data_IF_651518102386
#
_entry.id   IF_651518102386
#
_cell.length_a   1.000
_cell.length_b   1.000
_cell.length_c   1.000
_cell.angle_alpha   90.00
_cell.angle_beta   90.00
_cell.angle_gamma   90.00
#
_symmetry.space_group_name_H-M   'P 1'
#
loop_
_entity.id
_entity.type
_entity.pdbx_description
1 polymer ?
#
# COMPACT_ATOMS: atom_id res chain seq x y z
N UNK A 1 -10.30 5.52 6.23
CA UNK A 1 -9.60 4.48 5.73
C UNK A 1 -11.33 3.01 5.87
N UNK A 2 -11.30 2.68 6.62
CA UNK A 2 -12.66 1.11 7.00
C UNK A 2 -13.89 2.10 6.65
N UNK A 3 -14.56 3.45 6.21
CA UNK A 3 -15.56 3.98 6.30
C UNK A 3 -15.65 4.25 4.27
N UNK A 4 -14.00 4.95 3.98
CA UNK A 4 -14.21 4.52 2.86
C UNK A 4 -13.86 3.75 1.63
N UNK A 5 -13.60 2.53 1.77
CA UNK A 5 -12.91 1.77 1.06
C UNK A 5 -13.85 -0.15 1.49
N UNK A 6 -14.28 -0.45 0.78
CA UNK A 6 -14.81 -1.71 0.44
C UNK A 6 -14.53 -2.82 0.80
N UNK A 7 -15.01 -3.54 1.57
CA UNK A 7 -14.76 -4.98 2.05
C UNK A 7 -13.43 -5.76 1.39
N UNK A 8 -13.50 -5.56 -0.21
CA UNK A 8 -12.72 -6.07 -1.00
C UNK A 8 -11.46 -5.37 -1.22
N UNK A 9 -10.91 -4.35 -0.48
CA UNK A 9 -9.77 -3.59 -0.68
C UNK A 9 -8.83 -4.31 0.05
N UNK A 10 -7.56 -4.22 -0.82
CA UNK A 10 -6.10 -4.83 -0.60
C UNK A 10 -5.34 -4.18 -0.12
N UNK A 11 -4.93 -3.96 1.30
CA UNK A 11 -4.34 -3.06 1.57
C UNK A 11 -2.58 -3.73 1.34
N UNK A 12 -1.90 -3.28 1.49
CA UNK A 12 -0.02 -3.13 0.82
C UNK A 12 0.36 -1.94 1.88
N UNK A 13 1.44 -2.66 2.78
CA UNK A 13 2.68 -2.10 3.88
C UNK A 13 3.32 -2.66 4.34
N UNK A 14 4.32 -1.61 4.65
CA UNK A 14 5.81 -2.23 5.32
C UNK A 14 6.14 -2.12 6.00
N UNK A 15 6.88 -0.97 6.88
CA UNK A 15 7.12 -0.53 8.29
C UNK A 15 6.72 0.29 8.32
N UNK A 16 6.89 0.87 9.87
CA UNK A 16 6.73 2.11 10.32
C UNK A 16 5.25 2.39 10.93
N UNK A 17 5.11 3.26 12.34
CA UNK A 17 4.19 3.86 12.73
C UNK A 17 2.71 3.91 11.81
N UNK A 18 3.01 4.01 10.73
CA UNK A 18 2.12 4.05 9.88
C UNK A 18 1.71 3.00 9.26
N UNK A 19 2.41 1.52 9.62
CA UNK A 19 2.21 0.11 8.94
C UNK A 19 1.64 0.02 10.54
N UNK A 20 1.78 -0.05 11.53
CA UNK A 20 1.52 -0.26 12.82
C UNK A 20 0.12 -0.01 13.37
N UNK A 21 -0.21 1.67 13.24
CA UNK A 21 -1.34 1.89 13.14
C UNK A 21 -2.08 0.89 12.10
N UNK A 22 -2.03 1.11 10.79
CA UNK A 22 -3.04 0.49 9.77
C UNK A 22 -3.17 -0.96 10.30
N UNK A 23 -2.42 -1.79 10.90
CA UNK A 23 -2.42 -3.22 11.28
C UNK A 23 -3.40 -2.92 12.84
N UNK A 24 -3.41 -2.31 13.89
CA UNK A 24 -4.13 -1.93 14.95
C UNK A 24 -5.75 -1.86 14.73
N UNK A 25 -5.76 -1.10 13.34
CA UNK A 25 -6.95 -0.21 13.61
C UNK A 25 -7.93 -0.53 11.87
N UNK A 26 -7.14 -0.91 10.95
CA UNK A 26 -8.02 -1.35 10.00
C UNK A 26 -8.56 -2.59 9.79
N UNK A 27 -9.73 -2.95 9.12
CA UNK A 27 -10.44 -4.22 8.91
C UNK A 27 -9.52 -4.83 7.65
N UNK A 28 -9.80 -5.87 7.33
CA UNK A 28 -9.49 -6.85 6.19
C UNK A 28 -10.72 -8.22 6.52
N UNK A 29 -11.04 -8.44 5.66
CA UNK A 29 -11.83 -9.38 5.49
C UNK A 29 -11.74 -10.65 4.77
N UNK A 30 -10.89 -10.65 3.87
CA UNK A 30 -10.32 -11.69 3.23
C UNK A 30 -8.84 -12.37 3.05
N UNK A 31 -8.68 -13.30 2.98
CA UNK A 31 -7.34 -13.88 2.86
C UNK A 31 -6.64 -12.81 1.83
N UNK A 32 -5.23 -12.67 1.92
CA UNK A 32 -4.46 -12.10 1.24
C UNK A 32 -5.16 -10.62 1.00
N UNK A 33 -5.64 -9.76 1.73
CA UNK A 33 -6.14 -8.23 1.64
C UNK A 33 -5.31 -7.73 2.26
N UNK A 34 -4.28 -8.22 3.41
CA UNK A 34 -3.25 -7.48 4.18
C UNK A 34 -2.00 -7.96 3.41
N UNK A 35 -1.65 -7.12 2.69
CA UNK A 35 0.38 -7.57 2.17
C UNK A 35 0.78 -6.36 2.95
N UNK A 36 1.48 -7.45 3.37
CA UNK A 36 2.37 -7.01 4.09
C UNK A 36 4.33 -7.54 4.42
N UNK A 37 5.09 -6.62 4.24
CA UNK A 37 6.66 -7.39 4.19
C UNK A 37 7.05 -7.77 5.57
N UNK A 38 6.04 -8.06 6.22
CA UNK A 38 6.06 -8.37 7.77
C UNK A 38 7.29 -9.02 8.76
N UNK A 39 8.36 -9.81 7.86
CA UNK A 39 9.58 -10.01 8.68
C UNK A 39 10.63 -9.08 8.29
N UNK A 40 10.97 -8.67 7.17
CA UNK A 40 12.19 -8.31 6.93
C UNK A 40 12.06 -6.45 6.93
N UNK A 41 10.62 -6.17 6.64
CA UNK A 41 10.58 -4.71 6.20
C UNK A 41 11.18 -3.56 5.92
N UNK A 42 11.66 -3.80 4.69
CA UNK A 42 12.75 -3.22 4.09
C UNK A 42 11.83 -1.90 3.50
N UNK A 43 12.19 -0.92 4.15
CA UNK A 43 12.14 0.51 3.09
C UNK A 43 12.43 0.67 2.32
N UNK A 44 10.72 1.63 1.11
CA UNK A 44 10.84 1.77 0.24
C UNK A 44 9.70 0.78 -0.50
N UNK A 45 9.68 -0.66 -0.36
CA UNK A 45 8.84 -1.90 -0.47
C UNK A 45 7.54 -1.91 -0.76
N UNK A 46 6.72 -0.54 -0.22
CA UNK A 46 5.19 -0.60 -0.52
C UNK A 46 5.03 0.33 -1.87
N UNK A 47 5.68 0.88 -2.46
CA UNK A 47 5.31 1.53 -4.17
C UNK A 47 5.15 0.65 -4.83
N UNK A 48 6.88 -0.53 -4.89
CA UNK A 48 6.88 -1.33 -6.15
C UNK A 48 5.63 -2.33 -5.34
N UNK A 49 5.38 -3.20 -4.42
CA UNK A 49 4.70 -4.06 -3.95
C UNK A 49 3.05 -4.00 -4.39
N UNK A 50 2.94 -2.80 -4.26
CA UNK A 50 1.55 -2.22 -4.60
C UNK A 50 1.35 -1.97 -6.17
N UNK A 51 2.26 -1.77 -7.16
CA UNK A 51 2.00 -2.21 -8.66
C UNK A 51 2.34 -3.61 -8.83
N UNK A 52 2.81 -4.27 -8.02
CA UNK A 52 2.92 -5.96 -8.13
C UNK A 52 1.46 -6.77 -7.85
N UNK A 53 0.56 -6.04 -6.72
CA UNK A 53 -0.44 -6.55 -6.30
C UNK A 53 -1.37 -6.08 -7.68
N UNK A 54 -1.81 -4.79 -7.98
CA UNK A 54 -2.36 -3.88 -8.86
C UNK A 54 -1.92 -4.71 -10.70
N UNK A 55 -0.98 -5.48 -10.93
CA UNK A 55 -0.42 -5.56 -11.90
C UNK A 55 -1.01 -7.38 -12.04
N UNK A 56 -1.12 -7.82 -10.87
CA UNK A 56 -1.41 -9.82 -10.56
C UNK A 56 -3.02 -9.43 -11.09
N UNK A 57 -3.62 -8.58 -10.16
CA UNK A 57 -5.23 -8.65 -9.94
C UNK A 57 -5.31 -7.06 -10.84
N UNK A 58 -5.74 -6.47 -12.01
CA UNK A 58 -6.18 -5.32 -12.70
C UNK A 58 -7.43 -4.70 -12.09
N UNK A 59 -8.14 -5.86 -11.14
CA UNK A 59 -10.05 -5.38 -10.88
C UNK A 59 -9.72 -4.99 -9.75
N UNK A 60 -8.96 -5.34 -8.97
CA UNK A 60 -8.76 -5.00 -7.52
C UNK A 60 -8.39 -3.59 -7.09
N UNK A 61 -9.14 -2.90 -6.11
CA UNK A 61 -8.87 -1.87 -5.42
C UNK A 61 -7.67 -2.13 -4.36
N UNK A 62 -6.73 -1.18 -5.21
CA UNK A 62 -4.97 -1.60 -4.19
C UNK A 62 -4.84 -0.15 -3.32
N UNK A 63 -4.18 -0.51 -2.15
CA UNK A 63 -4.52 1.34 -1.38
C UNK A 63 -3.28 0.94 -0.48
N UNK A 64 -2.26 1.73 -0.68
CA UNK A 64 -0.86 1.46 0.11
C UNK A 64 -1.11 2.34 0.69
N UNK A 65 0.03 1.96 1.88
CA UNK A 65 -0.11 2.46 3.27
C UNK A 65 1.45 2.83 3.52
N UNK A 66 1.93 4.28 3.57
CA UNK A 66 3.60 4.09 3.69
C UNK A 66 3.51 5.35 4.55
N UNK A 67 4.42 5.21 5.43
CA UNK A 67 5.04 6.62 5.90
C UNK A 67 6.08 7.64 4.70
N UNK A 68 5.78 8.72 5.42
CA UNK A 68 6.71 9.63 4.41
C UNK A 68 8.33 8.89 3.90
N UNK A 69 8.95 8.47 5.09
CA UNK A 69 10.34 8.09 4.69
C UNK A 69 10.11 6.77 3.96
N UNK A 70 9.04 6.10 4.33
CA UNK A 70 9.33 4.63 3.57
C UNK A 70 8.97 5.45 1.83
N UNK A 71 7.96 5.76 1.61
CA UNK A 71 7.79 6.78 0.32
C UNK A 71 8.72 6.89 -0.28
N UNK A 72 9.38 7.78 0.12
CA UNK A 72 10.65 9.03 -0.55
C UNK A 72 12.19 7.51 -0.60
N UNK A 73 12.25 6.26 -0.36
CA UNK A 73 12.71 5.39 -0.57
C UNK A 73 13.05 4.94 -2.11
N UNK A 74 11.94 4.98 -2.75
CA UNK A 74 11.90 4.32 -4.07
C UNK A 74 10.61 4.93 -4.56
N UNK A 75 10.39 6.06 -4.79
CA UNK A 75 9.24 6.69 -4.90
C UNK A 75 9.22 7.29 -6.17
N UNK A 76 10.95 6.77 -6.96
CA UNK A 76 10.52 6.71 -8.86
C UNK A 76 9.93 5.62 -9.52
N UNK A 77 9.51 4.51 -8.52
CA UNK A 77 8.74 3.29 -9.02
C UNK A 77 7.74 4.10 -9.65
N UNK A 78 7.01 5.30 -8.72
CA UNK A 78 5.75 5.81 -9.28
C UNK A 78 5.77 6.21 -11.17
N UNK A 79 6.99 6.18 -11.37
CA UNK A 79 6.75 6.26 -12.93
C UNK A 79 6.70 5.24 -13.91
N UNK A 80 6.88 3.98 -13.12
CA UNK A 80 6.29 2.91 -13.82
C UNK A 80 5.12 2.32 -13.45
N UNK A 81 4.47 2.98 -12.81
CA UNK A 81 2.84 2.96 -12.05
C UNK A 81 2.20 3.58 -13.16
N UNK A 82 3.24 4.76 -13.76
CA UNK A 82 2.43 5.68 -14.85
C UNK A 82 2.69 4.80 -16.06
N UNK A 83 3.81 4.58 -16.27
CA UNK A 83 3.93 3.66 -18.15
C UNK A 83 3.31 2.64 -18.00
N UNK A 84 2.74 1.62 -17.23
CA UNK A 84 2.36 0.39 -17.71
C UNK A 84 0.63 1.18 -18.06
N UNK A 85 -0.11 0.70 -18.96
CA UNK A 85 -1.58 0.99 -19.49
C UNK A 85 -2.49 -0.01 -18.65
N UNK A 86 -2.72 -0.40 -18.00
CA UNK A 86 -3.62 -1.02 -16.87
C UNK A 86 -4.47 0.58 -15.88
N UNK A 87 -5.67 0.48 -16.07
CA UNK A 87 -6.34 1.24 -15.28
C UNK A 87 -6.61 1.14 -14.12
N UNK A 88 -5.18 1.75 -13.24
CA UNK A 88 -5.06 1.74 -11.86
C UNK A 88 -5.30 2.62 -11.20
N UNK A 89 -6.43 2.44 -10.10
CA UNK A 89 -7.45 3.17 -9.11
C UNK A 89 -6.59 3.14 -7.74
N UNK A 90 -5.04 4.04 -8.41
CA UNK A 90 -4.19 4.17 -6.83
C UNK A 90 -4.60 5.53 -6.14
N UNK A 91 -5.23 5.15 -4.70
CA UNK A 91 -5.42 5.93 -3.74
C UNK A 91 -4.35 5.45 -2.99
N UNK A 92 -3.37 6.98 -2.82
CA UNK A 92 -1.95 7.17 -2.06
C UNK A 92 -2.64 7.98 -0.65
N UNK A 93 -2.04 7.57 0.35
CA UNK A 93 -2.23 8.32 1.41
C UNK A 93 -0.97 7.87 2.38
N UNK A 94 -0.39 9.71 2.71
CA UNK A 94 1.20 9.45 3.64
C UNK A 94 0.06 9.84 4.78
N UNK A 95 1.20 8.96 5.65
CA UNK A 95 0.31 10.10 7.24
C UNK A 95 1.86 10.24 7.59
N UNK A 96 1.85 11.67 8.52
CA UNK A 96 3.40 12.38 8.62
C UNK A 96 3.71 11.54 10.01
N UNK A 97 5.13 11.75 10.16
CA UNK A 97 5.74 10.49 11.44
C UNK A 97 5.75 11.68 12.76
N UNK A 98 4.85 12.72 12.69
CA UNK A 98 4.93 13.35 13.65
C UNK A 98 3.54 13.32 14.71
N UNK A 99 3.72 12.91 15.72
CA UNK A 99 2.93 12.87 16.87
C UNK A 99 2.52 14.08 17.48
#
# INVERSE_FOLDING_TARGET
MNRAFGRDTRYVSTIGLSQIQAAQLLHVYKPRHWINAGQAGPLGWTAPAALGVATADPDSLVVALSGDYDFQFLIEELAVGRSSTSPTSMSWSTTPTSA
#
